data_IF_896203469837
#
_entry.id   IF_896203469837
#
_cell.length_a   1.000
_cell.length_b   1.000
_cell.length_c   1.000
_cell.angle_alpha   90.00
_cell.angle_beta   90.00
_cell.angle_gamma   90.00
#
_symmetry.space_group_name_H-M   'P 1'
#
loop_
_entity.id
_entity.type
_entity.pdbx_description
1 polymer ?
#
# COMPACT_ATOMS: atom_id res chain seq x y z
N UNK A 1 -8.85 20.83 9.27
CA UNK A 1 -9.85 20.11 10.37
C UNK A 1 -9.21 19.28 11.79
N UNK A 2 -10.29 20.31 12.79
CA UNK A 2 -9.16 20.09 14.44
C UNK A 2 -9.79 18.71 14.62
N UNK A 3 -8.68 17.77 14.90
CA UNK A 3 -9.79 16.48 15.36
C UNK A 3 -9.74 16.78 16.89
N UNK A 4 -11.01 16.89 17.79
CA UNK A 4 -11.09 17.20 18.75
C UNK A 4 -10.68 15.58 20.17
N UNK A 5 -10.56 14.41 19.41
CA UNK A 5 -9.98 13.19 20.12
C UNK A 5 -8.78 13.88 20.62
N UNK A 6 -8.88 13.38 22.43
CA UNK A 6 -7.24 13.64 22.51
C UNK A 6 -6.06 12.81 21.69
N UNK A 7 -5.05 13.03 21.68
CA UNK A 7 -3.97 11.86 20.78
C UNK A 7 -3.47 11.29 22.24
N UNK A 8 -3.97 9.95 22.61
CA UNK A 8 -3.27 8.81 23.44
C UNK A 8 -2.43 8.49 23.27
N UNK A 9 -1.31 8.85 22.17
CA UNK A 9 -0.03 8.70 21.83
C UNK A 9 1.21 8.79 22.50
N UNK A 10 1.81 8.57 22.93
CA UNK A 10 3.39 8.89 23.99
C UNK A 10 4.27 9.38 23.01
N UNK A 11 5.60 10.14 23.67
CA UNK A 11 6.32 11.06 22.79
C UNK A 11 7.48 9.92 23.12
N UNK A 12 7.63 9.79 21.75
CA UNK A 12 8.82 9.25 21.68
C UNK A 12 10.05 8.99 22.31
N UNK A 13 10.50 10.27 22.53
CA UNK A 13 11.72 10.40 23.65
C UNK A 13 11.32 10.40 25.01
N UNK A 14 9.70 10.16 25.51
CA UNK A 14 9.47 8.91 26.76
C UNK A 14 9.58 7.88 26.95
N UNK A 15 10.56 7.05 25.99
CA UNK A 15 10.19 6.08 25.95
C UNK A 15 11.67 5.19 26.82
N UNK A 16 11.43 4.12 27.24
CA UNK A 16 12.64 3.43 28.04
C UNK A 16 13.47 2.37 26.72
N UNK A 17 14.55 2.04 27.06
CA UNK A 17 15.36 1.24 26.29
C UNK A 17 14.37 0.09 26.55
N UNK A 18 13.72 -0.92 27.36
CA UNK A 18 13.43 -1.39 27.19
C UNK A 18 11.98 -1.90 26.15
N UNK A 19 11.01 -0.84 25.98
CA UNK A 19 10.48 0.20 25.09
C UNK A 19 10.49 0.12 23.76
N UNK A 20 11.58 0.95 23.57
CA UNK A 20 12.60 0.91 22.33
C UNK A 20 12.75 -0.19 21.52
N UNK A 21 13.35 -1.62 22.10
CA UNK A 21 13.50 -2.48 21.94
C UNK A 21 12.23 -3.34 21.34
N UNK A 22 11.07 -3.33 22.67
CA UNK A 22 9.94 -3.89 22.35
C UNK A 22 9.40 -3.50 20.85
N UNK A 23 9.13 -2.04 20.76
CA UNK A 23 8.97 -1.12 19.65
C UNK A 23 9.42 -1.84 18.50
N UNK A 24 10.93 -2.04 18.22
CA UNK A 24 11.71 -2.17 17.30
C UNK A 24 11.22 -3.83 16.98
N UNK A 25 11.33 -4.92 17.93
CA UNK A 25 10.81 -5.90 17.29
C UNK A 25 8.98 -5.99 16.24
N UNK A 26 8.36 -5.19 17.58
CA UNK A 26 7.08 -5.44 16.58
C UNK A 26 7.03 -4.61 15.18
N UNK A 27 7.82 -4.08 14.88
CA UNK A 27 7.93 -2.79 13.72
C UNK A 27 8.40 -4.18 12.58
N UNK A 28 9.58 -4.91 12.91
CA UNK A 28 10.13 -6.04 12.32
C UNK A 28 9.18 -6.57 11.94
N UNK A 29 8.60 -7.54 12.96
CA UNK A 29 7.48 -8.29 12.82
C UNK A 29 6.30 -8.07 11.34
N UNK A 30 5.96 -6.47 11.83
CA UNK A 30 4.69 -5.92 11.03
C UNK A 30 5.54 -5.28 9.56
N UNK A 31 6.89 -5.50 9.51
CA UNK A 31 7.55 -5.02 8.09
C UNK A 31 7.24 -6.48 7.06
N UNK A 32 8.38 -7.31 8.02
CA UNK A 32 8.48 -8.53 7.40
C UNK A 32 6.94 -9.58 7.03
N UNK A 33 6.13 -9.30 7.51
CA UNK A 33 4.29 -9.74 6.99
C UNK A 33 4.33 -8.55 5.97
N UNK A 34 4.19 -7.41 5.75
CA UNK A 34 4.06 -6.26 4.63
C UNK A 34 4.77 -7.15 3.48
N UNK A 35 6.24 -7.17 3.53
CA UNK A 35 6.99 -7.85 2.31
C UNK A 35 6.33 -9.12 1.94
N UNK A 36 6.11 -10.19 2.64
CA UNK A 36 5.44 -11.56 2.56
C UNK A 36 4.57 -11.08 1.60
N UNK A 37 3.74 -10.35 2.13
CA UNK A 37 2.21 -10.30 1.83
C UNK A 37 2.15 -9.68 0.47
N UNK A 38 3.47 -8.59 0.01
CA UNK A 38 3.49 -8.21 -1.47
C UNK A 38 4.43 -8.78 -2.32
N UNK A 39 5.18 -10.14 -1.85
CA UNK A 39 5.81 -11.38 -2.31
C UNK A 39 4.18 -12.07 -2.91
N UNK A 40 3.96 -12.34 -2.11
CA UNK A 40 2.74 -13.49 -2.56
C UNK A 40 1.56 -12.80 -3.70
N UNK A 41 1.32 -11.35 -3.81
CA UNK A 41 0.52 -10.39 -4.34
C UNK A 41 1.21 -10.67 -6.00
N UNK A 42 2.49 -10.25 -5.64
CA UNK A 42 3.02 -9.95 -7.20
C UNK A 42 3.94 -11.30 -8.08
N UNK A 43 4.01 -12.64 -6.86
CA UNK A 43 4.82 -13.17 -7.24
C UNK A 43 4.34 -14.03 -8.96
N UNK A 44 2.62 -13.99 -9.33
CA UNK A 44 2.44 -14.16 -10.55
C UNK A 44 2.52 -12.95 -11.74
N UNK A 45 2.65 -11.92 -11.22
CA UNK A 45 2.48 -10.89 -12.56
C UNK A 45 4.07 -10.27 -12.15
N UNK A 46 4.42 -10.29 -11.45
CA UNK A 46 6.02 -9.55 -11.27
C UNK A 46 6.98 -10.64 -10.35
N UNK A 47 7.34 -11.32 -11.14
CA UNK A 47 8.23 -12.44 -9.95
C UNK A 47 9.25 -12.17 -9.76
N UNK A 48 10.23 -11.14 -10.34
CA UNK A 48 11.63 -11.11 -10.01
C UNK A 48 11.37 -9.71 -8.37
N UNK A 49 10.51 -8.98 -8.38
CA UNK A 49 10.07 -7.80 -7.86
C UNK A 49 9.59 -8.89 -6.42
N UNK A 50 9.16 -9.84 -6.37
CA UNK A 50 8.44 -10.53 -5.53
C UNK A 50 9.58 -11.27 -4.72
N UNK A 51 10.35 -12.23 -5.77
CA UNK A 51 11.40 -12.47 -5.25
C UNK A 51 12.57 -11.65 -4.23
N UNK A 52 12.49 -10.18 -4.77
CA UNK A 52 13.05 -9.31 -3.72
C UNK A 52 12.97 -9.07 -2.25
N UNK A 53 11.05 -9.34 -2.41
CA UNK A 53 10.27 -8.92 -1.36
C UNK A 53 10.37 -10.34 -0.21
N UNK A 54 10.65 -11.03 -1.03
CA UNK A 54 10.60 -12.38 -0.40
C UNK A 54 12.00 -12.48 0.96
N UNK A 55 13.51 -12.24 -0.10
CA UNK A 55 14.52 -11.71 0.10
C UNK A 55 14.77 -10.92 1.62
N UNK A 56 13.97 -9.38 0.96
CA UNK A 56 13.33 -8.94 2.34
C UNK A 56 12.66 -8.99 3.45
N UNK A 57 11.93 -9.68 3.20
CA UNK A 57 11.08 -10.57 4.88
C UNK A 57 12.20 -11.49 5.25
N UNK A 58 13.16 -12.03 4.65
CA UNK A 58 13.67 -12.89 5.66
C UNK A 58 15.02 -12.40 6.14
N UNK A 59 15.32 -11.28 5.70
CA UNK A 59 16.00 -9.90 6.50
C UNK A 59 15.49 -9.29 7.39
N UNK A 60 14.60 -8.99 7.63
CA UNK A 60 13.60 -8.70 8.52
C UNK A 60 13.21 -9.65 9.58
N UNK A 61 12.93 -11.01 9.32
CA UNK A 61 13.33 -11.93 10.88
C UNK A 61 14.34 -12.11 11.15
N UNK A 62 15.37 -11.88 9.95
CA UNK A 62 16.87 -12.04 11.21
C UNK A 62 16.63 -10.17 12.18
N UNK A 63 16.66 -9.82 11.59
CA UNK A 63 16.44 -8.42 12.54
C UNK A 63 15.81 -8.47 13.76
N UNK A 64 14.78 -8.72 13.33
CA UNK A 64 13.74 -9.18 14.34
C UNK A 64 14.22 -10.35 15.56
N UNK A 65 15.36 -11.40 15.05
CA UNK A 65 15.35 -12.09 16.21
C UNK A 65 17.10 -11.70 16.40
N UNK A 66 17.75 -10.87 16.24
CA UNK A 66 19.05 -10.45 16.85
C UNK A 66 18.62 -9.22 18.23
N UNK A 67 17.03 -8.44 17.50
CA UNK A 67 16.54 -7.65 18.71
C UNK A 67 15.86 -8.67 19.48
N UNK A 68 15.30 -9.53 19.73
CA UNK A 68 14.62 -10.59 20.67
C UNK A 68 15.61 -10.79 21.31
N UNK A 69 17.05 -11.20 20.62
CA UNK A 69 17.82 -11.99 21.91
C UNK A 69 18.64 -11.12 22.23
N UNK A 70 18.94 -9.90 22.40
CA UNK A 70 19.50 -8.96 22.86
C UNK A 70 18.65 -8.50 24.24
N UNK A 71 17.10 -8.20 23.45
CA UNK A 71 15.98 -8.16 24.92
C UNK A 71 15.70 -9.02 25.45
N UNK A 72 15.97 -10.25 25.39
CA UNK A 72 15.70 -11.85 26.25
C UNK A 72 17.22 -11.62 26.93
N UNK A 73 18.42 -10.56 26.54
CA UNK A 73 19.45 -10.56 27.40
C UNK A 73 19.21 -9.57 28.59
N UNK A 74 18.97 -8.66 28.37
CA UNK A 74 18.43 -7.37 29.10
C UNK A 74 17.72 -7.57 29.88
N UNK A 75 16.45 -7.89 29.45
CA UNK A 75 15.12 -7.15 30.17
C UNK A 75 14.40 -8.52 30.38
N UNK A 76 14.82 -10.09 29.80
CA UNK A 76 13.78 -11.34 30.15
C UNK A 76 12.77 -11.21 29.39
N UNK A 77 12.11 -12.26 29.03
CA UNK A 77 11.05 -12.74 28.02
C UNK A 77 9.78 -11.65 27.83
N UNK A 78 9.76 -11.32 28.67
CA UNK A 78 8.25 -10.39 28.69
C UNK A 78 8.29 -9.21 27.73
N UNK A 79 7.86 -8.84 26.22
CA UNK A 79 8.11 -8.12 25.22
C UNK A 79 6.82 -7.06 25.91
N UNK A 80 6.84 -5.92 26.12
CA UNK A 80 6.17 -4.53 25.99
C UNK A 80 5.01 -4.65 24.56
N UNK A 81 3.84 -4.61 25.30
CA UNK A 81 2.73 -4.56 24.43
C UNK A 81 2.74 -3.18 23.78
N UNK A 82 4.07 -2.60 22.88
CA UNK A 82 4.12 -0.91 22.22
C UNK A 82 4.16 -1.71 20.56
N UNK A 83 3.31 -0.77 19.74
CA UNK A 83 3.20 -0.82 18.68
C UNK A 83 3.38 0.90 17.96
N UNK A 84 4.03 0.67 16.73
CA UNK A 84 3.70 2.18 16.23
C UNK A 84 2.66 3.12 16.63
N UNK A 85 1.55 2.32 16.62
CA UNK A 85 0.60 3.43 16.49
C UNK A 85 0.27 3.98 18.09
N UNK A 86 0.94 3.52 18.68
CA UNK A 86 1.02 4.24 19.92
C UNK A 86 2.04 5.02 20.47
N UNK A 87 2.49 5.48 19.70
CA UNK A 87 4.08 6.57 19.97
C UNK A 87 3.44 7.53 18.74
N UNK A 88 4.02 9.08 19.06
CA UNK A 88 4.11 10.18 18.16
C UNK A 88 5.74 9.79 17.55
N UNK A 89 5.31 10.41 16.49
CA UNK A 89 6.51 10.87 15.28
C UNK A 89 6.31 10.00 13.96
N UNK A 90 5.86 8.71 14.08
CA UNK A 90 5.15 7.44 13.04
C UNK A 90 4.35 8.33 12.13
N UNK A 91 4.58 7.95 10.79
CA UNK A 91 3.56 8.20 9.69
C UNK A 91 2.67 7.28 9.92
N UNK A 92 1.25 7.66 9.58
CA UNK A 92 0.49 6.42 9.52
C UNK A 92 0.11 5.61 8.08
N UNK A 93 0.73 4.70 8.13
CA UNK A 93 0.89 3.98 6.84
C UNK A 93 -0.68 3.63 6.17
N UNK A 94 -0.52 3.94 4.60
CA UNK A 94 -1.55 3.53 3.79
C UNK A 94 -1.79 2.34 4.02
N UNK A 95 -2.53 1.28 4.38
CA UNK A 95 -2.11 -0.06 4.06
C UNK A 95 -2.48 -0.89 2.52
N UNK A 96 -1.74 -0.22 1.90
CA UNK A 96 -1.47 -0.98 0.27
C UNK A 96 -1.74 -1.88 0.16
N UNK A 97 -0.84 -2.87 0.97
CA UNK A 97 -1.44 -4.25 0.62
C UNK A 97 -2.72 -5.31 1.20
N UNK A 98 -3.57 -3.91 1.38
CA UNK A 98 -5.06 -4.10 1.55
C UNK A 98 -6.16 -3.76 0.48
N UNK A 99 -5.03 -3.12 -0.61
CA UNK A 99 -6.00 -2.61 -1.88
C UNK A 99 -6.34 -3.83 -2.51
N UNK A 100 -7.56 -3.68 -3.09
CA UNK A 100 -7.81 -4.69 -4.60
C UNK A 100 -7.10 -4.40 -5.78
N UNK A 101 -6.33 -3.53 -6.18
CA UNK A 101 -5.68 -3.05 -7.19
C UNK A 101 -4.62 -2.38 -6.34
N UNK A 102 -2.86 -2.81 -7.21
CA UNK A 102 -1.77 -2.42 -6.72
C UNK A 102 -1.05 -2.20 -7.62
N UNK A 103 0.03 -1.15 -8.32
CA UNK A 103 0.75 -0.88 -9.09
C UNK A 103 1.77 -1.46 -8.38
N UNK A 104 2.82 -1.94 -9.44
CA UNK A 104 4.56 -2.20 -8.85
C UNK A 104 5.39 -0.48 -8.36
N UNK A 105 4.42 0.57 -9.15
CA UNK A 105 5.50 1.63 -8.47
C UNK A 105 4.56 2.26 -6.96
N UNK A 106 3.74 1.86 -7.08
CA UNK A 106 2.54 2.38 -5.76
C UNK A 106 3.46 1.53 -4.54
N UNK A 107 3.93 0.14 -4.72
CA UNK A 107 4.63 -0.91 -3.79
C UNK A 107 5.80 -0.59 -3.45
N UNK A 108 6.55 -0.33 -4.99
CA UNK A 108 8.27 0.28 -4.64
C UNK A 108 8.51 1.29 -3.64
N UNK A 109 7.73 2.78 -3.98
CA UNK A 109 7.47 4.20 -3.32
C UNK A 109 7.11 3.63 -1.88
N UNK A 110 6.40 2.35 -1.58
CA UNK A 110 5.77 2.68 0.17
C UNK A 110 7.05 1.34 0.85
N UNK A 111 7.40 1.00 -0.30
CA UNK A 111 8.99 0.58 0.66
C UNK A 111 9.52 0.90 0.47
N UNK A 112 9.83 1.97 0.13
CA UNK A 112 10.95 3.37 0.08
C UNK A 112 10.65 4.06 1.54
N UNK A 113 9.10 4.08 1.27
CA UNK A 113 8.91 4.91 2.88
C UNK A 113 8.76 4.20 4.00
N UNK A 114 8.48 2.79 4.04
CA UNK A 114 8.86 1.86 5.04
C UNK A 114 10.08 2.02 5.64
N UNK A 115 11.74 1.72 4.86
CA UNK A 115 12.60 1.48 4.85
C UNK A 115 13.35 2.88 5.44
N UNK A 116 13.05 4.20 4.44
CA UNK A 116 13.29 5.57 5.24
C UNK A 116 13.06 5.64 6.81
N UNK A 117 11.52 5.76 6.99
CA UNK A 117 11.26 5.38 8.27
C UNK A 117 11.60 4.75 9.53
N UNK A 118 11.97 3.52 9.13
CA UNK A 118 12.86 2.57 9.43
C UNK A 118 14.24 2.93 9.93
N UNK A 119 14.58 3.69 8.85
CA UNK A 119 16.60 4.25 9.22
C UNK A 119 16.12 5.20 10.16
N UNK A 120 15.13 6.10 9.95
CA UNK A 120 14.84 7.06 11.13
C UNK A 120 14.59 6.83 12.46
N UNK A 121 13.75 6.03 12.54
CA UNK A 121 13.45 5.48 13.91
C UNK A 121 14.70 4.76 14.30
N UNK A 122 15.42 3.79 13.36
CA UNK A 122 16.48 3.34 14.10
C UNK A 122 17.93 4.52 15.11
N UNK A 123 18.24 5.16 13.81
CA UNK A 123 18.68 6.76 14.02
C UNK A 123 18.87 7.40 15.48
N UNK A 124 17.11 7.76 15.70
CA UNK A 124 16.91 8.12 16.59
C UNK A 124 16.53 7.33 18.12
N UNK A 125 16.81 6.19 18.03
CA UNK A 125 16.66 5.30 18.92
C UNK A 125 18.08 5.33 19.74
N UNK A 126 18.75 5.39 18.60
CA UNK A 126 20.23 5.34 18.91
C UNK A 126 20.84 6.07 19.94
N UNK A 127 20.49 7.44 19.17
CA UNK A 127 20.52 8.41 20.17
C UNK A 127 20.30 8.65 21.70
N UNK A 128 18.81 8.21 22.25
CA UNK A 128 18.32 8.05 23.48
C UNK A 128 18.73 6.96 24.55
N UNK A 129 19.20 5.87 23.86
CA UNK A 129 19.98 4.86 24.47
C UNK A 129 21.46 5.02 24.82
N UNK A 130 21.46 4.31 26.21
CA UNK A 130 22.95 4.61 26.86
C UNK A 130 23.71 3.61 26.64
N UNK A 131 23.15 2.20 26.80
CA UNK A 131 23.53 0.91 26.58
C UNK A 131 23.99 0.67 25.29
N UNK A 132 25.14 0.47 25.72
CA UNK A 132 26.46 0.05 24.30
C UNK A 132 26.25 -0.61 23.06
N UNK A 133 25.86 -2.07 23.93
CA UNK A 133 25.36 -3.21 23.00
C UNK A 133 23.83 -2.86 22.27
N UNK A 134 22.52 -2.18 23.12
CA UNK A 134 21.56 -1.36 22.40
C UNK A 134 22.06 -0.77 21.14
N UNK A 135 22.61 0.53 21.84
CA UNK A 135 22.98 1.52 20.61
C UNK A 135 23.76 0.84 19.64
N UNK A 136 24.66 0.16 19.52
CA UNK A 136 25.03 -0.69 17.99
C UNK A 136 24.15 -1.49 17.64
N UNK A 137 23.42 -2.24 18.31
CA UNK A 137 22.62 -2.99 17.41
C UNK A 137 21.68 -2.12 16.33
N UNK A 138 21.04 -0.84 17.23
CA UNK A 138 19.93 -0.20 16.45
C UNK A 138 20.93 0.90 15.68
N UNK A 139 22.44 0.93 15.67
CA UNK A 139 23.10 1.79 14.78
C UNK A 139 23.56 0.90 13.83
N UNK A 140 23.71 -0.63 13.31
CA UNK A 140 24.10 -1.54 12.69
C UNK A 140 22.53 -1.41 11.43
N UNK A 141 21.33 -1.84 12.39
CA UNK A 141 20.14 -1.78 11.98
C UNK A 141 20.11 -0.90 10.82
N UNK A 142 19.49 0.24 11.42
CA UNK A 142 19.88 1.60 10.85
C UNK A 142 20.99 1.38 9.63
N UNK A 143 22.03 1.52 9.41
CA UNK A 143 22.59 1.17 8.32
C UNK A 143 22.04 -0.02 7.56
N UNK A 144 21.56 -1.32 7.71
CA UNK A 144 20.94 -2.24 7.07
C UNK A 144 19.46 -1.63 6.44
N UNK A 145 18.98 -0.80 7.17
CA UNK A 145 17.60 -0.35 6.11
C UNK A 145 18.10 0.78 5.40
N UNK A 146 19.04 1.86 5.33
CA UNK A 146 19.76 2.73 4.59
C UNK A 146 19.66 2.30 3.13
N UNK A 147 20.22 0.55 3.46
CA UNK A 147 21.21 -0.18 2.30
C UNK A 147 19.60 -0.78 1.58
N UNK A 148 18.46 -0.97 2.11
CA UNK A 148 17.05 -1.49 1.85
C UNK A 148 16.14 -0.41 0.99
N UNK A 149 16.24 1.15 1.50
CA UNK A 149 15.66 1.74 1.07
C UNK A 149 16.37 2.00 -0.60
N UNK A 150 17.85 2.37 -0.41
CA UNK A 150 18.73 2.48 -1.75
C UNK A 150 18.38 1.32 -2.95
N UNK A 151 18.20 0.19 -2.31
CA UNK A 151 17.49 -0.53 -2.94
C UNK A 151 16.35 -1.31 -3.77
N UNK A 152 15.78 -0.52 -2.82
CA UNK A 152 14.34 -0.26 -3.43
C UNK A 152 14.33 0.76 -4.75
N UNK A 153 15.37 1.18 -4.82
CA UNK A 153 15.76 2.58 -5.57
C UNK A 153 16.24 1.98 -7.27
N UNK A 154 16.54 1.13 -6.35
CA UNK A 154 17.25 0.24 -7.70
C UNK A 154 17.21 -1.54 -8.00
N UNK A 155 15.78 -1.86 -7.39
CA UNK A 155 15.45 -2.99 -8.36
C UNK A 155 15.63 -3.24 -9.78
N UNK A 156 15.85 -2.22 -10.31
CA UNK A 156 15.60 -2.32 -11.88
C UNK A 156 16.78 -2.85 -12.21
N UNK A 157 18.08 -2.26 -11.97
CA UNK A 157 19.50 -2.47 -12.60
C UNK A 157 20.11 -4.13 -11.95
N UNK A 158 20.48 -4.34 -10.71
CA UNK A 158 21.21 -5.20 -10.88
C UNK A 158 20.36 -6.94 -10.26
N UNK A 159 18.91 -6.71 -9.94
CA UNK A 159 18.54 -8.02 -9.65
C UNK A 159 17.48 -8.33 -10.83
N UNK A 160 16.87 -7.55 -11.59
CA UNK A 160 16.16 -8.40 -12.70
C UNK A 160 16.77 -8.55 -13.97
N UNK A 161 17.90 -7.96 -13.97
CA UNK A 161 18.78 -7.33 -15.57
C UNK A 161 17.36 -7.01 -16.22
N UNK A 162 18.26 -6.66 -17.81
CA UNK A 162 17.60 -6.09 -18.81
C UNK A 162 16.12 -6.55 -19.23
N UNK A 163 16.11 -7.77 -18.97
CA UNK A 163 15.46 -8.58 -19.81
C UNK A 163 14.07 -8.70 -18.83
N UNK A 164 14.61 -9.51 -17.26
CA UNK A 164 13.12 -8.85 -16.25
C UNK A 164 12.63 -7.59 -16.26
N UNK A 165 13.45 -6.55 -16.55
CA UNK A 165 12.60 -5.50 -16.56
C UNK A 165 11.60 -4.78 -17.29
N UNK A 166 12.08 -5.68 -18.69
CA UNK A 166 11.15 -5.40 -20.22
C UNK A 166 9.97 -6.30 -19.55
N UNK A 167 10.12 -7.44 -19.23
CA UNK A 167 9.09 -8.07 -18.69
C UNK A 167 7.84 -7.88 -17.59
N UNK A 168 8.66 -7.00 -16.88
CA UNK A 168 7.65 -6.60 -15.18
C UNK A 168 7.00 -5.05 -16.18
N UNK A 169 7.63 -4.47 -17.14
CA UNK A 169 7.34 -3.37 -17.53
C UNK A 169 6.16 -3.72 -18.76
N UNK A 170 6.49 -4.91 -19.51
CA UNK A 170 4.86 -4.73 -20.32
C UNK A 170 4.19 -5.65 -19.18
N UNK A 171 4.11 -5.93 -18.55
CA UNK A 171 3.34 -6.77 -17.12
C UNK A 171 2.79 -5.40 -16.47
N UNK A 172 3.08 -4.65 -16.30
CA UNK A 172 2.62 -3.38 -15.55
C UNK A 172 1.61 -2.64 -16.68
N UNK A 173 2.67 -2.63 -17.69
CA UNK A 173 1.50 -1.45 -19.28
C UNK A 173 0.06 -2.62 -19.18
N UNK A 174 0.08 -3.67 -19.45
CA UNK A 174 -0.66 -4.94 -19.52
C UNK A 174 -2.44 -4.88 -18.04
N UNK A 175 -1.42 -4.93 -17.13
CA UNK A 175 -2.52 -4.34 -15.94
C UNK A 175 -3.27 -3.35 -15.90
N UNK A 176 -2.23 -1.87 -15.82
CA UNK A 176 -3.17 -0.51 -16.42
C UNK A 176 -3.83 -0.69 -17.58
N UNK A 177 -3.59 -1.23 -18.95
CA UNK A 177 -4.41 -1.34 -19.68
C UNK A 177 -5.93 -2.15 -19.01
N UNK A 178 -5.67 -3.08 -19.17
CA UNK A 178 -6.88 -4.07 -17.97
C UNK A 178 -7.76 -3.54 -16.80
N UNK A 179 -6.78 -2.52 -15.93
CA UNK A 179 -7.31 -2.31 -15.05
C UNK A 179 -8.56 -0.83 -15.14
N UNK A 180 -7.85 0.08 -16.26
CA UNK A 180 -7.88 1.29 -15.89
C UNK A 180 -8.52 1.80 -17.06
N UNK A 181 -7.71 1.08 -18.45
CA UNK A 181 -8.14 1.42 -19.91
C UNK A 181 -9.38 0.87 -20.48
N UNK A 182 -9.64 -0.29 -20.02
CA UNK A 182 -10.71 -1.12 -21.04
C UNK A 182 -11.75 -1.19 -20.22
N UNK A 183 -11.90 -0.64 -19.06
CA UNK A 183 -13.32 -0.20 -18.29
C UNK A 183 -13.69 0.48 -18.46
N UNK A 184 -12.90 1.84 -18.71
CA UNK A 184 -13.11 3.20 -19.19
C UNK A 184 -13.38 3.11 -20.70
N UNK A 185 -13.01 2.75 -21.74
CA UNK A 185 -13.23 2.61 -22.84
C UNK A 185 -14.53 1.63 -23.20
N UNK A 186 -15.03 0.64 -22.50
CA UNK A 186 -16.29 -0.27 -22.17
C UNK A 186 -17.55 0.72 -22.01
N UNK A 187 -17.04 1.34 -20.86
CA UNK A 187 -17.66 2.56 -20.10
C UNK A 187 -18.34 3.47 -21.55
N UNK A 188 -17.53 4.04 -21.76
CA UNK A 188 -17.62 4.99 -23.15
C UNK A 188 -18.68 4.78 -23.91
N UNK A 189 -18.15 3.10 -24.72
CA UNK A 189 -19.07 2.72 -25.84
C UNK A 189 -20.61 2.14 -25.10
N UNK A 190 -20.39 1.63 -24.02
CA UNK A 190 -21.45 1.61 -23.46
C UNK A 190 -22.62 2.30 -23.49
N UNK A 191 -22.24 3.57 -22.62
CA UNK A 191 -22.85 4.73 -22.05
C UNK A 191 -22.82 5.91 -23.27
N UNK A 192 -22.15 6.07 -24.21
CA UNK A 192 -22.17 7.72 -24.96
C UNK A 192 -22.01 6.94 -26.14
N UNK A 193 -21.36 6.26 -26.61
CA UNK A 193 -21.02 5.89 -27.86
C UNK A 193 -23.10 4.74 -28.74
N UNK A 194 -23.00 4.66 -27.66
CA UNK A 194 -24.63 3.28 -28.09
C UNK A 194 -25.74 4.33 -27.94
N UNK A 195 -25.52 5.00 -27.39
CA UNK A 195 -27.00 6.31 -27.34
C UNK A 195 -26.66 7.55 -28.36
N UNK A 196 -26.16 7.21 -28.92
CA UNK A 196 -25.91 8.83 -30.12
C UNK A 196 -26.89 7.91 -31.41
N UNK A 197 -26.84 5.99 -31.54
CA UNK A 197 -27.60 5.96 -32.35
C UNK A 197 -28.84 6.02 -32.55
N UNK A 198 -29.50 6.23 -31.47
CA UNK A 198 -31.21 6.03 -31.31
C UNK A 198 -31.31 7.94 -31.29
N UNK A 199 -30.42 8.79 -31.05
CA UNK A 199 -30.61 10.13 -31.08
C UNK A 199 -30.62 10.37 -32.31
N UNK A 200 -29.97 9.96 -33.34
CA UNK A 200 -29.56 10.38 -34.47
C UNK A 200 -30.73 10.18 -35.20
N UNK A 201 -31.09 8.76 -34.83
CA UNK A 201 -32.28 7.86 -35.68
C UNK A 201 -33.61 8.59 -35.09
N UNK A 202 -34.18 9.48 -34.07
CA UNK A 202 -35.14 9.96 -33.96
C UNK A 202 -34.54 11.52 -34.66
N UNK A 203 -33.81 11.81 -34.86
CA UNK A 203 -33.47 13.39 -35.45
C UNK A 203 -34.17 13.05 -36.89
N UNK A 204 -33.31 12.10 -37.42
CA UNK A 204 -33.46 11.92 -38.74
C UNK A 204 -35.00 11.34 -39.17
N UNK A 205 -35.60 10.92 -38.17
CA UNK A 205 -36.71 9.90 -38.49
C UNK A 205 -37.72 11.19 -38.53
N UNK A 206 -37.69 11.99 -37.33
CA UNK A 206 -38.66 12.80 -37.46
C UNK A 206 -38.95 14.19 -37.47
N UNK A 207 -37.10 14.64 -37.74
CA UNK A 207 -36.92 16.25 -37.79
C UNK A 207 -37.59 16.98 -36.78
N UNK A 208 -38.09 16.27 -35.68
CA UNK A 208 -38.05 17.42 -33.91
C UNK A 208 -37.44 17.22 -33.39
N UNK A 209 -36.91 18.40 -33.15
CA UNK A 209 -36.11 18.61 -31.95
C UNK A 209 -36.41 18.75 -30.41
N UNK A 210 -37.41 18.50 -30.05
CA UNK A 210 -38.35 18.33 -29.05
C UNK A 210 -38.22 16.72 -28.82
N UNK A 211 -38.90 16.02 -29.53
CA UNK A 211 -38.91 14.78 -29.42
C UNK A 211 -37.34 13.79 -29.53
N UNK A 212 -36.19 14.65 -30.30
CA UNK A 212 -35.05 14.17 -30.55
C UNK A 212 -34.48 14.75 -29.04
N UNK A 213 -35.01 14.89 -28.20
CA UNK A 213 -34.23 15.74 -26.93
C UNK A 213 -35.25 14.71 -25.97
N UNK A 214 -35.87 14.37 -25.76
CA UNK A 214 -36.68 13.46 -25.47
C UNK A 214 -36.10 12.17 -25.09
N UNK A 215 -35.76 12.04 -26.39
CA UNK A 215 -34.84 10.34 -26.54
C UNK A 215 -33.65 10.86 -25.99
N UNK A 216 -33.05 11.63 -26.10
CA UNK A 216 -31.43 11.92 -25.91
C UNK A 216 -31.71 11.37 -24.08
N UNK A 217 -32.70 12.65 -23.50
CA UNK A 217 -32.93 12.61 -21.94
C UNK A 217 -33.06 11.13 -21.29
N UNK A 218 -33.96 10.24 -21.84
CA UNK A 218 -34.28 9.31 -21.56
C UNK A 218 -33.29 8.27 -21.49
N UNK A 219 -32.55 8.29 -22.94
CA UNK A 219 -31.80 7.47 -22.92
C UNK A 219 -30.35 7.52 -21.60
N UNK A 220 -30.24 9.49 -21.12
CA UNK A 220 -28.81 9.89 -20.37
C UNK A 220 -29.47 9.08 -19.07
N UNK A 221 -30.51 9.66 -18.97
CA UNK A 221 -31.18 8.48 -17.42
C UNK A 221 -30.91 7.30 -17.61
N UNK A 222 -31.27 6.74 -18.31
CA UNK A 222 -31.24 5.15 -18.55
C UNK A 222 -29.92 4.74 -18.14
N UNK A 223 -29.17 5.26 -18.51
CA UNK A 223 -27.77 4.75 -18.73
C UNK A 223 -27.31 5.42 -17.43
N UNK A 224 -27.33 6.56 -16.77
CA UNK A 224 -27.33 6.74 -15.35
C UNK A 224 -27.42 6.07 -14.44
N UNK A 225 -28.92 5.55 -14.65
CA UNK A 225 -29.43 4.53 -13.50
C UNK A 225 -28.80 3.11 -13.54
N UNK A 226 -28.68 2.44 -14.65
CA UNK A 226 -27.93 1.16 -14.75
C UNK A 226 -26.52 1.31 -14.32
N UNK A 227 -25.63 2.15 -14.67
CA UNK A 227 -24.16 2.37 -13.67
C UNK A 227 -24.50 2.50 -12.31
N UNK A 228 -25.25 3.77 -12.30
CA UNK A 228 -25.61 3.57 -10.39
C UNK A 228 -25.94 2.32 -9.79
N UNK A 229 -26.75 1.46 -10.06
CA UNK A 229 -27.56 0.59 -9.61
C UNK A 229 -25.61 -0.33 -9.43
N UNK A 230 -24.84 -0.89 -10.62
CA UNK A 230 -24.01 -1.89 -10.61
C UNK A 230 -22.76 -1.03 -9.63
N UNK A 231 -22.68 0.10 -9.38
CA UNK A 231 -21.73 0.85 -8.06
C UNK A 231 -22.51 0.17 -6.64
N UNK A 232 -23.64 0.51 -6.51
CA UNK A 232 -23.90 0.45 -5.15
C UNK A 232 -24.56 -1.09 -5.23
N UNK A 233 -24.54 -2.19 -5.74
CA UNK A 233 -24.60 -3.57 -5.65
C UNK A 233 -23.25 -4.20 -5.11
N UNK A 234 -21.87 -3.18 -5.45
CA UNK A 234 -20.72 -3.67 -5.17
C UNK A 234 -20.21 -3.07 -4.42
N UNK A 235 -21.23 -2.79 -2.85
CA UNK A 235 -20.76 -2.54 -1.52
C UNK A 235 -21.88 -3.06 -0.92
N UNK A 236 -21.89 -4.03 0.16
CA UNK A 236 -22.73 -4.96 0.88
C UNK A 236 -22.87 -3.83 2.20
N UNK A 237 -21.85 -3.38 2.71
CA UNK A 237 -22.10 -2.48 3.62
C UNK A 237 -22.25 -3.22 5.41
N UNK A 238 -21.91 -5.02 5.22
CA UNK A 238 -21.77 -5.65 6.24
C UNK A 238 -21.18 -5.37 7.66
N UNK A 239 -20.18 -4.58 6.95
CA UNK A 239 -19.14 -4.75 8.43
C UNK A 239 -19.27 -3.18 9.03
N UNK A 240 -20.38 -2.00 7.92
CA UNK A 240 -20.74 -1.00 9.24
C UNK A 240 -22.06 -1.11 9.50
N UNK A 241 -22.82 -1.91 9.67
CA UNK A 241 -23.72 -2.48 9.68
C UNK A 241 -25.10 -0.90 9.43
N UNK A 242 -24.77 -0.63 8.07
CA UNK A 242 -26.02 0.17 7.75
C UNK A 242 -26.30 -0.47 6.09
N UNK A 243 -26.31 -1.70 6.10
CA UNK A 243 -26.81 -2.93 4.94
C UNK A 243 -28.12 -2.84 5.90
N UNK A 244 -29.76 -2.72 5.25
CA UNK A 244 -31.07 -3.67 5.56
C UNK A 244 -30.27 -4.94 5.22
#
# INVERSE_FOLDING_TARGET
>A
MFSLRPDNRRPFTSLSEREILSLAVAAEEEDGRIYSEFATRLAETFPGSAALFEGMAAEEDEHRRRLLDLYVERFGTHLVPIRREHVRGFMARKPLWLMKSLTIEAVRQQVWEMEEGAYRFYMEAAKQVTDAGIRKLLGDLAAQERQHADAADRIDADMLGAAGRNLEKDASHRQFVLTYVQPGLAGLMDGSVSTLAPVFAAAFATGDTHQTFLVGLAAAIGAGISMGFTEAASDDGKLTGRGS
#
